data_IF_280523471396
#
_entry.id   IF_280523471396
#
_cell.length_a   1.000
_cell.length_b   1.000
_cell.length_c   1.000
_cell.angle_alpha   90.00
_cell.angle_beta   90.00
_cell.angle_gamma   90.00
#
_symmetry.space_group_name_H-M   'P 1'
#
loop_
_entity.id
_entity.type
_entity.pdbx_description
1 polymer ?
#
# COMPACT_ATOMS: atom_id res chain seq x y z
N UNK A 1 -32.59 -0.38 33.95
CA UNK A 1 -31.67 1.06 33.53
C UNK A 1 -30.75 1.45 33.45
N UNK A 2 -29.74 0.39 33.69
CA UNK A 2 -28.08 -0.10 33.56
C UNK A 2 -27.73 -0.58 32.10
N UNK A 3 -28.73 -1.06 31.51
CA UNK A 3 -28.14 -1.72 29.85
C UNK A 3 -27.94 -0.77 28.56
N UNK A 4 -28.96 0.34 29.04
CA UNK A 4 -28.40 1.47 27.89
C UNK A 4 -27.10 2.16 27.94
N UNK A 5 -26.80 2.52 29.31
CA UNK A 5 -25.34 3.37 28.83
C UNK A 5 -24.18 2.55 28.20
N UNK A 6 -24.71 0.99 29.09
CA UNK A 6 -23.69 0.36 28.64
C UNK A 6 -23.31 0.20 26.93
N UNK A 7 -24.48 -0.18 26.44
CA UNK A 7 -24.97 -0.37 25.04
C UNK A 7 -24.37 0.49 23.78
N UNK A 8 -24.72 1.91 24.37
CA UNK A 8 -24.07 3.19 23.61
C UNK A 8 -22.80 3.28 23.99
N UNK A 9 -22.12 2.99 25.34
CA UNK A 9 -20.35 2.37 25.13
C UNK A 9 -19.45 1.82 23.93
N UNK A 10 -20.25 0.41 23.99
CA UNK A 10 -19.90 -0.29 23.22
C UNK A 10 -19.51 -0.46 21.71
N UNK A 11 -21.04 0.44 21.32
CA UNK A 11 -21.11 1.01 19.84
C UNK A 11 -20.20 2.15 19.93
N UNK A 12 -20.03 2.67 20.37
CA UNK A 12 -18.86 3.91 20.50
C UNK A 12 -17.55 3.43 20.55
N UNK A 13 -17.36 2.68 20.49
CA UNK A 13 -16.18 1.27 21.10
C UNK A 13 -15.85 1.23 19.54
N UNK A 14 -16.50 0.61 19.21
CA UNK A 14 -16.84 0.01 17.62
C UNK A 14 -16.50 0.77 16.38
N UNK A 15 -16.52 2.20 16.49
CA UNK A 15 -16.19 3.17 14.95
C UNK A 15 -14.92 3.50 15.08
N UNK A 16 -14.22 3.48 16.29
CA UNK A 16 -13.13 4.02 16.03
C UNK A 16 -12.07 3.22 15.04
N UNK A 17 -11.86 3.68 13.81
CA UNK A 17 -10.75 3.37 13.02
C UNK A 17 -11.38 4.09 11.35
N UNK A 18 -11.17 5.15 11.38
CA UNK A 18 -11.04 5.98 10.62
C UNK A 18 -9.27 6.59 10.28
N UNK A 19 -8.55 5.73 10.02
CA UNK A 19 -6.81 6.29 10.06
C UNK A 19 -7.10 7.28 9.19
N UNK A 20 -6.88 8.71 8.85
CA UNK A 20 -6.75 9.85 8.09
C UNK A 20 -5.33 9.40 7.91
N UNK A 21 -5.40 9.25 6.57
CA UNK A 21 -3.17 9.98 5.91
C UNK A 21 -3.55 9.69 4.52
N UNK A 22 -3.26 10.65 3.85
CA UNK A 22 -3.33 10.02 2.37
C UNK A 22 -2.03 9.35 2.19
N UNK A 23 -2.27 8.04 2.88
CA UNK A 23 -1.70 6.43 2.53
C UNK A 23 -1.61 6.04 1.09
N UNK A 24 -0.72 5.92 0.20
CA UNK A 24 -0.84 4.87 -0.94
C UNK A 24 -1.30 3.43 -0.38
N UNK A 25 -2.26 2.78 -1.08
CA UNK A 25 -2.74 2.10 0.03
C UNK A 25 -2.16 0.73 -0.82
N UNK A 26 -0.94 0.89 -2.11
CA UNK A 26 -0.06 -0.24 -2.25
C UNK A 26 1.29 -0.46 -1.23
N UNK A 27 1.22 0.82 -0.29
CA UNK A 27 1.71 0.73 1.14
C UNK A 27 1.18 0.19 2.61
N UNK A 28 0.00 0.00 2.74
CA UNK A 28 -0.73 -0.56 3.33
C UNK A 28 -0.92 -2.02 3.72
N UNK A 29 -0.11 -2.57 4.56
CA UNK A 29 0.26 -3.82 5.16
C UNK A 29 -1.00 -4.62 5.48
N UNK A 30 -1.84 -3.81 5.88
CA UNK A 30 -3.39 -4.01 6.26
C UNK A 30 -4.37 -4.56 5.08
N UNK A 31 -4.20 -3.90 4.17
CA UNK A 31 -4.65 -3.86 2.56
C UNK A 31 -5.17 -5.20 2.34
N UNK A 32 -6.16 -6.10 1.65
CA UNK A 32 -5.64 -7.30 1.09
C UNK A 32 -5.23 -7.28 -0.35
N UNK A 33 -4.16 -7.89 -1.10
CA UNK A 33 -3.36 -7.72 -1.72
C UNK A 33 -3.73 -7.38 -3.30
N UNK A 34 -4.99 -8.08 -3.72
CA UNK A 34 -5.17 -7.79 -4.83
C UNK A 34 -5.41 -5.62 -5.00
N UNK A 35 -5.45 -5.08 -3.88
CA UNK A 35 -6.08 -4.15 -4.05
C UNK A 35 -4.66 -2.97 -3.51
N UNK A 36 -4.12 -3.64 -3.12
CA UNK A 36 -2.58 -3.18 -3.10
C UNK A 36 -1.92 -3.05 -4.92
N UNK A 37 -1.61 -4.03 -4.91
CA UNK A 37 -1.49 -4.35 -6.84
C UNK A 37 -2.18 -3.32 -7.41
N UNK A 38 -3.23 -3.40 -8.07
CA UNK A 38 -4.25 -2.16 -8.46
C UNK A 38 -4.14 -1.00 -8.09
N UNK A 39 -3.64 -0.60 -6.72
CA UNK A 39 -3.21 0.84 -7.04
C UNK A 39 -1.94 0.75 -7.30
N UNK A 40 -0.84 -0.01 -7.00
CA UNK A 40 0.50 0.60 -7.64
C UNK A 40 1.03 0.48 -9.45
N UNK A 41 0.28 -0.65 -9.72
CA UNK A 41 -0.47 -0.96 -11.06
C UNK A 41 -0.83 0.63 -11.72
N UNK A 42 -1.74 0.72 -10.77
CA UNK A 42 -2.31 1.88 -11.57
C UNK A 42 -1.53 3.18 -11.74
N UNK A 43 -0.69 3.44 -10.94
CA UNK A 43 0.56 4.58 -10.39
C UNK A 43 1.83 4.54 -10.87
N UNK A 44 1.93 3.14 -11.87
CA UNK A 44 2.83 3.43 -12.41
C UNK A 44 3.24 3.66 -13.70
N UNK A 45 4.11 3.99 -14.30
CA UNK A 45 4.01 4.65 -16.00
C UNK A 45 4.46 3.10 -16.90
N UNK A 46 4.83 3.24 -18.05
CA UNK A 46 5.48 2.57 -18.74
C UNK A 46 6.59 1.56 -18.43
N UNK A 47 7.50 3.14 -18.37
CA UNK A 47 8.97 2.46 -18.04
C UNK A 47 9.24 1.94 -16.97
N UNK A 48 8.46 2.35 -15.36
CA UNK A 48 8.37 1.71 -14.46
C UNK A 48 7.59 0.36 -14.44
N UNK A 49 6.76 -0.01 -15.35
CA UNK A 49 6.59 -1.16 -15.54
C UNK A 49 7.39 -2.26 -16.29
N UNK A 50 8.40 -1.98 -16.86
CA UNK A 50 9.16 -2.71 -18.00
C UNK A 50 10.11 -2.56 -17.42
N UNK A 51 10.91 -1.71 -16.53
CA UNK A 51 11.82 -1.65 -15.49
C UNK A 51 11.49 -2.83 -14.47
N UNK A 52 10.23 -3.28 -13.59
CA UNK A 52 10.02 -4.52 -12.54
C UNK A 52 10.25 -5.70 -13.32
N UNK A 53 10.13 -6.15 -14.98
CA UNK A 53 9.85 -7.13 -15.73
C UNK A 53 11.30 -7.67 -16.14
N UNK A 54 12.18 -6.48 -15.71
CA UNK A 54 13.46 -6.23 -16.76
C UNK A 54 14.61 -7.03 -15.54
N UNK A 55 15.36 -8.21 -15.98
CA UNK A 55 16.43 -8.56 -15.50
C UNK A 55 17.93 -8.52 -15.98
N UNK A 56 19.11 -7.82 -14.65
CA UNK A 56 20.16 -7.92 -15.41
C UNK A 56 21.20 -8.67 -14.72
N UNK A 57 22.25 -8.49 -15.26
CA UNK A 57 23.20 -9.40 -14.36
C UNK A 57 24.21 -7.89 -13.39
N UNK A 58 24.47 -9.17 -12.23
CA UNK A 58 24.73 -7.89 -11.16
C UNK A 58 26.12 -7.59 -11.52
N UNK A 59 26.94 -8.13 -12.34
CA UNK A 59 28.36 -7.58 -13.00
C UNK A 59 27.64 -5.80 -13.25
N UNK A 60 26.62 -5.51 -14.14
CA UNK A 60 26.63 -4.41 -14.47
C UNK A 60 25.39 -3.48 -13.31
N UNK A 61 25.05 -3.84 -12.57
CA UNK A 61 23.82 -3.64 -11.50
C UNK A 61 24.54 -2.52 -10.27
N UNK A 62 24.57 -1.23 -10.69
CA UNK A 62 25.19 -0.26 -10.13
C UNK A 62 23.86 0.20 -9.32
N UNK A 63 23.96 0.93 -8.44
CA UNK A 63 22.58 1.37 -7.95
C UNK A 63 22.19 2.98 -9.04
N UNK A 64 23.21 3.45 -9.44
CA UNK A 64 22.86 4.48 -10.47
C UNK A 64 21.78 3.73 -12.07
N UNK A 65 22.09 2.87 -12.02
CA UNK A 65 21.61 2.03 -13.16
C UNK A 65 20.03 1.93 -12.62
N UNK A 66 20.05 0.64 -11.24
CA UNK A 66 19.22 0.62 -10.73
C UNK A 66 17.84 1.65 -10.38
N UNK A 67 18.51 2.68 -10.41
CA UNK A 67 17.07 4.16 -9.86
C UNK A 67 17.20 4.39 -11.48
N UNK A 68 17.55 4.28 -12.25
CA UNK A 68 17.35 5.14 -13.33
C UNK A 68 16.79 4.37 -14.24
N UNK A 69 16.79 3.49 -14.53
CA UNK A 69 15.89 2.24 -15.10
C UNK A 69 14.78 1.73 -14.58
N UNK A 70 14.90 1.68 -13.18
CA UNK A 70 13.67 1.49 -11.99
C UNK A 70 13.79 -0.29 -12.52
N UNK A 71 15.04 -1.16 -12.46
CA UNK A 71 15.42 -2.77 -12.35
C UNK A 71 15.59 -2.93 -10.63
#
# INVERSE_FOLDING_TARGET
>A
MAFLPVLVLVILASFGSTGLAGSDRYKDPTAPLNYRIKDLMRRMTLEEKIGQMTQIDRVVATPEIVKKYFI
#
